data_IF_944081618980
#
_entry.id   IF_944081618980
#
_cell.length_a   1.000
_cell.length_b   1.000
_cell.length_c   1.000
_cell.angle_alpha   90.00
_cell.angle_beta   90.00
_cell.angle_gamma   90.00
#
_symmetry.space_group_name_H-M   'P 1'
#
loop_
_entity.id
_entity.type
_entity.pdbx_description
1 polymer ?
#
# COMPACT_ATOMS: atom_id res chain seq x y z
N UNK A 1 -6.24 -10.31 -3.71
CA UNK A 1 -6.47 -8.82 -4.32
C UNK A 1 -6.28 -7.88 -2.61
N UNK A 2 -5.18 -7.90 -2.06
CA UNK A 2 -4.51 -7.30 -1.60
C UNK A 2 -3.14 -6.69 -1.82
N UNK A 3 -3.07 -5.39 -0.91
CA UNK A 3 -1.36 -5.03 -1.33
C UNK A 3 -0.64 -5.53 -0.32
N UNK A 4 0.16 -5.82 -0.19
CA UNK A 4 1.31 -6.21 0.77
C UNK A 4 2.33 -5.37 0.96
N UNK A 5 2.96 -5.12 1.72
CA UNK A 5 4.15 -4.25 1.82
C UNK A 5 4.99 -4.80 3.03
N UNK A 6 6.02 -4.88 2.86
CA UNK A 6 7.30 -5.66 4.21
C UNK A 6 7.93 -4.06 4.01
N UNK A 7 8.48 -3.85 5.46
CA UNK A 7 9.53 -2.78 5.34
C UNK A 7 10.51 -2.32 6.45
N UNK A 8 11.59 -2.70 6.54
CA UNK A 8 12.34 -2.37 7.35
C UNK A 8 12.46 -1.53 7.91
N UNK A 9 11.88 -0.56 8.60
CA UNK A 9 11.91 0.25 9.38
C UNK A 9 10.23 1.09 9.59
N UNK A 10 9.68 1.31 10.92
CA UNK A 10 8.32 1.77 11.20
C UNK A 10 8.07 2.58 9.47
N UNK A 11 6.51 2.37 9.15
CA UNK A 11 6.71 3.15 7.97
C UNK A 11 5.28 3.60 7.97
N UNK A 12 4.39 4.40 7.38
CA UNK A 12 2.99 4.79 7.29
C UNK A 12 3.07 4.49 5.61
N UNK A 13 2.06 3.33 5.20
CA UNK A 13 1.46 2.99 4.18
C UNK A 13 -0.01 3.65 3.38
N UNK A 14 0.05 4.49 2.58
CA UNK A 14 -1.20 5.47 2.37
C UNK A 14 -1.89 4.22 0.83
N UNK A 15 -2.85 3.88 0.70
CA UNK A 15 -3.17 3.83 -0.36
C UNK A 15 -4.09 4.34 -1.14
N UNK A 16 -3.84 5.01 -2.53
CA UNK A 16 -5.33 5.45 -3.14
C UNK A 16 -5.94 5.16 -4.15
N UNK A 17 -6.52 5.80 -4.39
CA UNK A 17 -7.25 5.73 -6.00
C UNK A 17 -5.99 7.02 -6.94
N UNK A 18 -6.58 6.45 -8.57
CA UNK A 18 -5.70 6.86 -9.58
C UNK A 18 -6.72 8.46 -9.49
N UNK A 19 -7.54 8.88 -8.60
CA UNK A 19 -8.07 10.05 -8.59
C UNK A 19 -7.60 10.80 -7.39
N UNK A 20 -6.44 9.94 -6.60
CA UNK A 20 -6.13 10.76 -4.91
C UNK A 20 -6.71 10.72 -4.33
N UNK A 21 -8.16 9.78 -4.16
CA UNK A 21 -8.83 9.76 -2.97
C UNK A 21 -8.22 8.62 -2.00
N UNK A 22 -8.22 8.79 -0.62
CA UNK A 22 -7.35 7.53 0.00
C UNK A 22 -8.52 6.24 0.16
N UNK A 23 -8.07 5.00 0.11
CA UNK A 23 -8.72 4.57 0.27
C UNK A 23 -8.27 3.57 1.83
N UNK A 24 -7.20 3.79 1.76
CA UNK A 24 -6.68 2.58 3.32
C UNK A 24 -5.31 3.72 3.74
N UNK A 25 -5.15 3.43 5.02
CA UNK A 25 -3.81 3.62 5.29
C UNK A 25 -3.81 3.02 6.58
N UNK A 26 -2.23 2.19 6.91
CA UNK A 26 -1.94 1.41 7.45
C UNK A 26 -0.49 1.75 8.08
N UNK A 27 -0.20 1.48 9.41
CA UNK A 27 0.95 1.42 9.95
C UNK A 27 1.51 0.61 9.71
N UNK A 28 3.13 0.12 9.77
CA UNK A 28 4.17 -1.19 9.52
C UNK A 28 4.94 -0.83 10.89
N UNK A 29 5.31 -1.65 11.47
CA UNK A 29 6.23 -2.19 12.39
C UNK A 29 7.42 -2.78 11.40
N UNK A 30 8.77 -2.28 12.36
CA UNK A 30 10.01 -2.23 11.14
C UNK A 30 10.11 -3.90 10.98
N UNK A 31 10.57 -4.71 10.05
CA UNK A 31 10.55 -6.01 9.55
C UNK A 31 9.34 -7.07 9.53
N UNK A 32 7.96 -6.79 9.67
CA UNK A 32 6.72 -7.15 9.55
C UNK A 32 5.92 -6.71 8.10
N UNK A 33 5.61 -7.40 7.25
CA UNK A 33 4.60 -7.78 6.73
C UNK A 33 3.40 -6.68 6.87
N UNK A 34 2.34 -5.94 6.31
CA UNK A 34 1.71 -5.40 5.83
C UNK A 34 0.63 -5.71 4.91
N UNK A 35 -0.47 -6.37 5.34
CA UNK A 35 -1.44 -6.44 4.05
C UNK A 35 -2.71 -5.64 3.72
N UNK A 36 -3.40 -4.71 3.25
CA UNK A 36 -4.52 -4.23 2.90
C UNK A 36 -5.92 -4.74 3.29
N UNK A 37 -6.75 -4.73 3.52
CA UNK A 37 -8.17 -5.05 3.14
C UNK A 37 -8.26 -5.45 1.63
N UNK A 38 -9.07 -6.28 1.53
CA UNK A 38 -9.41 -6.70 -0.10
C UNK A 38 -9.76 -5.40 -0.75
N UNK A 39 -9.29 -5.51 -2.17
CA UNK A 39 -9.67 -4.50 -2.31
C UNK A 39 -10.38 -4.74 -4.27
N UNK A 40 -11.16 -3.53 -4.40
CA UNK A 40 -11.71 -3.96 -6.11
C UNK A 40 -10.73 -3.85 -6.79
N UNK A 41 -10.76 -4.31 -8.08
CA UNK A 41 -9.69 -4.89 -9.30
C UNK A 41 -9.68 -3.21 -10.11
N UNK A 42 -8.50 -2.83 -9.79
CA UNK A 42 -8.29 -1.18 -10.34
C UNK A 42 -7.19 -1.02 -9.65
N UNK A 43 -6.66 0.18 -10.74
CA UNK A 43 -5.39 0.59 -10.13
C UNK A 43 -5.23 1.34 -9.45
N UNK A 44 -4.22 1.38 -8.24
CA UNK A 44 -3.95 1.74 -6.80
C UNK A 44 -3.16 2.05 -7.34
N UNK A 45 -2.76 3.53 -6.36
CA UNK A 45 -1.04 4.59 -5.55
C UNK A 45 -0.82 4.10 -4.37
N UNK A 46 0.11 3.09 -3.83
CA UNK A 46 0.57 3.11 -2.81
C UNK A 46 1.88 4.17 -2.32
N UNK A 47 1.58 4.67 -1.35
CA UNK A 47 2.20 5.77 -0.77
C UNK A 47 3.42 4.79 0.27
N UNK A 48 4.79 5.05 0.35
CA UNK A 48 5.03 4.52 1.63
C UNK A 48 6.29 5.50 2.14
N UNK A 49 5.94 6.33 4.00
CA UNK A 49 6.80 6.98 4.43
C UNK A 49 7.38 6.24 5.25
N UNK A 50 8.73 5.64 5.32
CA UNK A 50 9.73 5.03 6.13
C UNK A 50 10.00 6.28 7.47
N UNK A 51 10.30 6.06 8.91
CA UNK A 51 10.49 7.03 9.79
C UNK A 51 12.09 7.81 8.82
N UNK A 52 11.98 8.58 8.91
CA UNK A 52 13.37 9.54 8.24
C UNK A 52 13.68 9.48 7.02
N UNK A 53 12.77 8.56 6.14
CA UNK A 53 13.23 8.38 4.67
C UNK A 53 11.98 9.60 4.14
N UNK A 54 12.59 9.45 2.52
CA UNK A 54 11.84 10.46 2.01
C UNK A 54 10.75 9.45 1.50
N UNK A 55 9.32 9.81 0.99
CA UNK A 55 8.34 9.08 0.60
C UNK A 55 8.61 8.97 -0.49
N UNK A 56 7.70 7.33 -0.80
CA UNK A 56 7.94 7.35 -2.38
C UNK A 56 6.54 6.80 -2.88
N UNK A 57 6.19 6.92 -3.71
CA UNK A 57 5.05 6.23 -4.26
C UNK A 57 5.23 5.15 -5.78
N UNK A 58 4.28 4.02 -5.81
CA UNK A 58 3.97 2.98 -6.67
C UNK A 58 2.83 2.87 -7.29
N UNK A 59 2.63 2.90 -8.71
CA UNK A 59 1.71 2.54 -8.87
C UNK A 59 1.00 0.45 -9.03
N UNK A 60 0.11 0.44 -8.47
CA UNK A 60 0.07 -0.91 -8.47
C UNK A 60 -1.41 -1.33 -9.51
N UNK A 61 -1.22 -2.36 -9.89
CA UNK A 61 -3.16 -3.47 -10.18
C UNK A 61 -3.30 -4.40 -9.26
N UNK A 62 -4.39 -4.30 -9.19
CA UNK A 62 -5.23 -5.55 -8.03
C UNK A 62 -6.23 -6.01 -9.39
N UNK A 63 -5.97 -7.04 -9.10
CA UNK A 63 -7.03 -8.37 -10.23
C UNK A 63 -7.25 -9.13 -9.07
N UNK A 64 -8.04 -9.28 -9.26
CA UNK A 64 -8.44 -11.26 -9.03
C UNK A 64 -8.15 -11.96 -10.28
N UNK A 65 -7.80 -13.02 -9.58
CA UNK A 65 -6.51 -14.37 -10.45
C UNK A 65 -7.60 -15.04 -10.86
N UNK A 66 -8.16 -15.22 -11.82
CA UNK A 66 -9.07 -16.01 -12.36
C UNK A 66 -8.46 -17.44 -12.28
N UNK A 67 -9.87 -18.64 -12.27
CA UNK A 67 -9.61 -19.93 -12.40
C UNK A 67 -9.54 -20.72 -13.21
#
# INVERSE_FOLDING_TARGET
NRVRVKSQKDAWISIYTTHGSMVQMLKSSSGNWMESMPLNDDFYVVRVQETGQKAYSRKVLIRTVGK
#
